data_IF_668336638680
#
_entry.id   IF_668336638680
#
_cell.length_a   1.000
_cell.length_b   1.000
_cell.length_c   1.000
_cell.angle_alpha   90.00
_cell.angle_beta   90.00
_cell.angle_gamma   90.00
#
_symmetry.space_group_name_H-M   'P 1'
#
loop_
_entity.id
_entity.type
_entity.pdbx_description
1 polymer ?
#
# COMPACT_ATOMS: atom_id res chain seq x y z
N UNK A 1 11.20 18.19 16.13
CA UNK A 1 10.25 17.63 15.97
C UNK A 1 9.71 16.58 16.58
N UNK A 2 8.64 16.90 17.45
CA UNK A 2 8.41 15.97 18.54
C UNK A 2 7.37 15.04 17.58
N UNK A 3 7.23 14.01 17.75
CA UNK A 3 6.48 12.96 17.06
C UNK A 3 5.56 12.18 17.89
N UNK A 4 4.82 12.87 18.71
CA UNK A 4 3.76 12.21 20.42
C UNK A 4 2.88 11.71 19.30
N UNK A 5 2.79 10.63 19.81
CA UNK A 5 1.73 9.39 19.13
C UNK A 5 0.49 10.07 19.48
N UNK A 6 -0.63 9.80 18.20
CA UNK A 6 -2.05 10.31 17.86
C UNK A 6 -2.60 9.41 18.98
N UNK A 7 -3.25 9.95 19.87
CA UNK A 7 -4.29 9.07 21.64
C UNK A 7 -5.35 8.97 20.55
N UNK A 8 -5.86 7.79 20.13
CA UNK A 8 -6.89 7.31 19.56
C UNK A 8 -8.01 7.28 20.50
N UNK A 9 -9.22 7.92 20.36
CA UNK A 9 -10.89 7.93 20.97
C UNK A 9 -10.89 6.84 21.48
N UNK A 10 -11.41 6.79 22.29
CA UNK A 10 -11.66 5.43 23.11
C UNK A 10 -12.88 4.50 22.97
N UNK A 11 -13.37 4.54 21.92
CA UNK A 11 -14.43 3.26 21.17
C UNK A 11 -14.25 3.08 19.82
N UNK A 12 -12.95 2.82 19.55
CA UNK A 12 -13.14 1.89 17.97
C UNK A 12 -12.88 0.87 18.51
N UNK A 13 -13.30 -0.58 17.67
CA UNK A 13 -13.20 -1.43 18.17
C UNK A 13 -12.01 -1.76 17.29
N UNK A 14 -11.00 -1.93 18.09
CA UNK A 14 -9.84 -2.65 17.08
C UNK A 14 -9.53 -4.00 16.91
N UNK A 15 -10.37 -4.11 15.62
CA UNK A 15 -10.34 -5.18 14.87
C UNK A 15 -10.38 -5.41 13.97
N UNK A 16 -9.44 -4.98 13.09
CA UNK A 16 -8.79 -4.98 11.67
C UNK A 16 -9.04 -6.56 11.25
N UNK A 17 -9.72 -7.29 10.59
CA UNK A 17 -9.89 -8.45 9.81
C UNK A 17 -8.32 -8.30 9.29
N UNK A 18 -7.56 -9.16 9.08
CA UNK A 18 -6.36 -9.38 8.25
C UNK A 18 -6.68 -9.67 6.70
N UNK A 19 -6.51 -8.90 6.03
CA UNK A 19 -7.15 -9.02 4.69
C UNK A 19 -5.75 -9.75 3.92
N UNK A 20 -5.97 -11.51 3.75
CA UNK A 20 -5.24 -11.91 3.06
C UNK A 20 -4.26 -11.47 2.06
N UNK A 21 -3.11 -11.34 1.77
CA UNK A 21 -2.73 -10.45 0.65
C UNK A 21 -3.31 -10.96 -0.35
N UNK A 22 -4.01 -9.99 -1.35
CA UNK A 22 -4.85 -10.46 -2.64
C UNK A 22 -3.53 -9.43 -3.63
N UNK A 23 -2.98 -10.50 -4.78
CA UNK A 23 -2.01 -10.16 -5.66
C UNK A 23 -2.71 -9.21 -6.07
N UNK A 24 -1.27 -7.76 -6.59
CA UNK A 24 -1.73 -7.12 -7.34
C UNK A 24 -1.73 -7.37 -8.86
N UNK A 25 -2.74 -6.34 -8.90
CA UNK A 25 -3.53 -6.89 -10.15
C UNK A 25 -2.45 -6.61 -11.58
N UNK A 26 -2.11 -7.42 -12.67
CA UNK A 26 -1.04 -7.03 -13.18
C UNK A 26 -0.91 -5.95 -14.27
N UNK A 27 -0.65 -5.40 -14.72
CA UNK A 27 -0.82 -4.01 -15.83
C UNK A 27 -1.40 -4.65 -16.65
N UNK A 28 -2.08 -4.16 -17.48
CA UNK A 28 -2.57 -4.30 -18.73
C UNK A 28 -1.36 -4.10 -19.86
N UNK A 29 -1.39 -6.12 -20.36
CA UNK A 29 0.38 -5.89 -21.72
C UNK A 29 0.06 -4.90 -22.41
N UNK A 30 0.26 -3.95 -22.71
CA UNK A 30 0.81 -3.53 -24.11
C UNK A 30 1.69 -4.29 -24.95
N UNK A 31 1.58 -4.28 -26.22
CA UNK A 31 2.58 -4.95 -26.95
C UNK A 31 4.44 -4.52 -27.16
N UNK A 32 4.65 -4.81 -26.86
CA UNK A 32 6.48 -4.26 -27.04
C UNK A 32 7.14 -5.09 -27.73
N UNK A 33 6.91 -4.44 -28.96
CA UNK A 33 7.82 -5.40 -30.54
C UNK A 33 9.20 -5.17 -30.27
N UNK A 34 10.21 -6.05 -30.12
CA UNK A 34 11.64 -5.94 -30.54
C UNK A 34 12.67 -5.13 -29.55
N UNK A 35 13.62 -5.84 -28.88
CA UNK A 35 14.61 -6.17 -29.15
C UNK A 35 15.35 -7.10 -28.33
N UNK A 36 15.91 -8.09 -28.76
CA UNK A 36 16.47 -9.32 -28.08
C UNK A 36 18.21 -8.95 -28.23
N UNK A 37 18.92 -8.36 -27.52
CA UNK A 37 20.45 -8.80 -27.59
C UNK A 37 21.69 -9.63 -27.01
N UNK A 38 21.37 -10.32 -27.77
CA UNK A 38 22.70 -11.66 -27.47
C UNK A 38 24.39 -11.41 -26.07
N UNK A 39 24.41 -12.48 -25.59
CA UNK A 39 25.73 -12.63 -25.56
C UNK A 39 25.78 -14.13 -24.52
N UNK A 40 26.92 -14.95 -24.69
CA UNK A 40 26.59 -16.29 -24.07
C UNK A 40 28.06 -16.81 -23.56
N UNK A 41 27.84 -18.08 -23.02
CA UNK A 41 28.71 -18.95 -22.74
C UNK A 41 28.68 -19.18 -20.95
N UNK A 42 29.14 -20.09 -20.30
CA UNK A 42 30.01 -21.83 -20.53
C UNK A 42 30.09 -22.27 -19.63
N UNK A 43 30.26 -23.89 -19.39
CA UNK A 43 29.97 -24.97 -20.00
C UNK A 43 30.32 -26.24 -19.35
N UNK A 44 30.21 -27.73 -19.90
CA UNK A 44 31.25 -28.22 -18.83
C UNK A 44 30.33 -29.54 -19.54
N UNK A 45 30.62 -30.96 -19.40
CA UNK A 45 30.32 -32.10 -19.68
C UNK A 45 30.99 -33.45 -18.82
N UNK A 46 31.55 -34.62 -19.30
CA UNK A 46 31.19 -35.28 -20.05
C UNK A 46 30.35 -37.00 -19.61
N UNK A 47 30.13 -37.65 -20.87
CA UNK A 47 30.74 -39.10 -20.93
C UNK A 47 29.85 -40.40 -20.16
N UNK A 48 29.52 -41.28 -21.00
CA UNK A 48 29.02 -42.73 -20.35
C UNK A 48 28.67 -43.75 -21.44
N UNK A 49 29.25 -44.28 -22.00
CA UNK A 49 28.81 -45.68 -23.00
C UNK A 49 27.83 -46.50 -22.40
N UNK A 50 26.96 -46.78 -23.81
CA UNK A 50 27.01 -48.24 -23.94
C UNK A 50 25.52 -48.71 -25.12
N UNK A 51 26.08 -49.16 -26.08
CA UNK A 51 24.85 -49.77 -27.69
C UNK A 51 24.42 -50.77 -26.95
N UNK A 52 23.05 -50.91 -27.25
CA UNK A 52 22.90 -51.78 -28.35
C UNK A 52 21.24 -51.94 -29.00
N UNK A 53 20.89 -52.39 -29.92
CA UNK A 53 19.79 -52.33 -30.78
C UNK A 53 18.74 -53.49 -31.01
N UNK A 54 17.36 -52.93 -30.36
CA UNK A 54 16.60 -53.95 -31.23
C UNK A 54 14.99 -53.33 -31.37
N UNK A 55 14.43 -53.73 -32.39
CA UNK A 55 13.22 -52.99 -33.45
C UNK A 55 11.59 -53.41 -32.41
N UNK A 56 10.91 -52.46 -32.65
CA UNK A 56 9.45 -53.17 -32.50
C UNK A 56 8.95 -51.66 -32.36
N UNK A 57 7.67 -51.32 -33.21
CA UNK A 57 6.17 -50.15 -33.45
C UNK A 57 5.63 -50.46 -31.71
N UNK A 58 4.93 -49.23 -31.31
CA UNK A 58 3.97 -49.50 -30.45
C UNK A 58 3.38 -47.91 -30.43
N UNK A 59 2.22 -47.93 -31.34
CA UNK A 59 1.28 -46.64 -31.08
C UNK A 59 0.93 -46.26 -29.50
N UNK A 60 1.05 -44.91 -29.13
CA UNK A 60 0.53 -44.36 -28.19
C UNK A 60 0.48 -42.80 -28.76
N UNK A 61 -0.98 -42.12 -29.35
CA UNK A 61 -1.39 -41.16 -29.36
C UNK A 61 -1.01 -39.98 -28.52
N UNK A 62 0.43 -39.36 -28.61
CA UNK A 62 0.34 -38.34 -27.49
C UNK A 62 -0.57 -36.71 -27.55
N UNK A 63 -1.57 -36.91 -26.54
CA UNK A 63 -2.16 -35.98 -27.01
C UNK A 63 -1.33 -34.66 -26.27
N UNK A 64 -0.75 -34.10 -27.63
CA UNK A 64 -0.25 -32.71 -27.60
C UNK A 64 -1.38 -32.15 -27.89
N UNK A 65 -1.74 -30.95 -26.79
CA UNK A 65 -2.67 -29.59 -27.41
C UNK A 65 -1.83 -28.73 -27.87
N UNK A 66 -2.04 -28.87 -29.41
CA UNK A 66 -1.84 -27.63 -30.62
C UNK A 66 -2.09 -26.25 -29.99
N UNK A 67 -1.24 -25.63 -29.78
CA UNK A 67 -0.96 -23.92 -29.74
C UNK A 67 -1.00 -24.15 -31.07
N UNK A 68 -1.84 -23.92 -31.71
CA UNK A 68 -1.87 -23.63 -33.20
C UNK A 68 -1.75 -22.00 -32.91
N UNK A 69 -0.46 -21.69 -33.61
CA UNK A 69 -0.05 -19.94 -33.33
C UNK A 69 -1.07 -19.42 -34.30
N UNK A 70 -2.08 -18.85 -33.98
CA UNK A 70 -3.15 -17.80 -35.34
C UNK A 70 -2.53 -16.75 -35.50
N UNK A 71 -2.29 -16.67 -36.80
CA UNK A 71 -2.19 -15.70 -37.64
C UNK A 71 -2.86 -14.19 -36.68
N UNK A 72 -1.46 -12.70 -36.60
CA UNK A 72 -1.74 -12.12 -35.53
C UNK A 72 -3.24 -11.06 -35.87
N UNK A 73 -3.27 -11.04 -37.12
CA UNK A 73 -4.54 -10.35 -37.50
C UNK A 73 -6.04 -10.95 -37.74
N UNK A 74 -6.34 -12.55 -37.02
CA UNK A 74 -8.01 -13.21 -37.14
C UNK A 74 -8.27 -13.20 -35.98
N UNK A 75 -9.23 -12.99 -35.64
CA UNK A 75 -10.34 -12.68 -34.59
C UNK A 75 -10.35 -14.15 -33.48
N UNK A 76 -9.86 -13.81 -32.43
CA UNK A 76 -9.69 -14.83 -31.50
C UNK A 76 -10.87 -15.69 -31.71
N UNK A 77 -10.18 -16.91 -31.57
CA UNK A 77 -11.10 -18.14 -31.66
C UNK A 77 -12.23 -18.39 -30.47
N UNK A 78 -13.56 -18.67 -30.53
CA UNK A 78 -14.22 -18.72 -29.58
C UNK A 78 -14.23 -19.95 -28.95
N UNK A 79 -13.88 -19.31 -27.04
CA UNK A 79 -13.98 -20.39 -26.27
C UNK A 79 -14.73 -21.60 -26.58
N UNK A 80 -14.63 -22.44 -25.83
CA UNK A 80 -15.35 -23.97 -25.73
C UNK A 80 -16.55 -23.65 -24.54
N UNK A 81 -17.67 -23.94 -24.90
CA UNK A 81 -18.84 -23.92 -24.14
C UNK A 81 -18.60 -23.95 -22.73
N UNK A 82 -17.95 -24.98 -22.21
CA UNK A 82 -17.28 -25.29 -21.09
C UNK A 82 -16.68 -24.45 -20.52
N UNK A 83 -15.57 -23.48 -20.95
CA UNK A 83 -14.66 -22.82 -20.91
C UNK A 83 -15.26 -21.25 -20.49
N UNK A 84 -16.36 -21.31 -21.32
CA UNK A 84 -17.49 -19.79 -21.05
C UNK A 84 -18.37 -20.05 -20.29
N UNK A 85 -18.59 -20.91 -19.96
CA UNK A 85 -19.65 -20.98 -18.47
C UNK A 85 -18.28 -21.02 -17.37
N UNK A 86 -17.28 -21.61 -17.42
CA UNK A 86 -16.13 -21.25 -16.20
C UNK A 86 -16.29 -20.04 -16.04
N UNK A 87 -15.80 -19.33 -17.15
CA UNK A 87 -15.29 -17.75 -16.74
C UNK A 87 -16.51 -16.85 -16.60
N UNK A 88 -17.74 -16.76 -17.32
CA UNK A 88 -19.02 -16.32 -16.86
C UNK A 88 -19.08 -16.58 -15.18
N UNK A 89 -19.24 -17.37 -14.48
CA UNK A 89 -19.51 -17.88 -13.25
C UNK A 89 -18.40 -17.30 -12.64
N UNK A 90 -16.99 -17.35 -12.83
CA UNK A 90 -15.69 -16.78 -12.29
C UNK A 90 -16.01 -14.93 -12.13
N UNK A 91 -16.46 -14.69 -13.20
CA UNK A 91 -16.74 -13.06 -13.46
C UNK A 91 -17.89 -12.73 -13.00
N UNK A 92 -19.03 -13.73 -12.88
CA UNK A 92 -20.25 -13.54 -11.74
C UNK A 92 -19.51 -13.37 -10.43
N UNK A 93 -18.90 -14.21 -9.54
CA UNK A 93 -18.29 -14.31 -8.86
C UNK A 93 -17.58 -12.84 -8.04
N UNK A 94 -16.73 -12.74 -8.96
CA UNK A 94 -15.93 -11.56 -9.05
C UNK A 94 -16.88 -10.25 -8.95
N UNK A 95 -17.90 -9.94 -9.67
CA UNK A 95 -18.97 -8.77 -9.76
C UNK A 95 -19.93 -8.42 -8.11
N UNK A 96 -19.78 -10.06 -7.30
CA UNK A 96 -20.73 -10.32 -6.15
C UNK A 96 -19.54 -9.74 -5.22
N UNK A 97 -18.20 -9.93 -5.19
CA UNK A 97 -17.02 -10.04 -4.73
C UNK A 97 -17.08 -8.20 -4.36
N UNK A 98 -17.05 -7.76 -5.85
CA UNK A 98 -16.64 -6.35 -6.07
C UNK A 98 -18.10 -5.27 -5.37
N UNK A 99 -19.78 -5.70 -5.80
CA UNK A 99 -20.30 -5.20 -5.03
C UNK A 99 -20.16 -4.76 -3.44
N UNK A 100 -19.93 -6.19 -2.31
CA UNK A 100 -19.69 -6.41 -1.30
C UNK A 100 -18.89 -5.17 -0.55
N UNK A 101 -17.26 -5.10 -1.62
CA UNK A 101 -16.61 -4.15 -1.55
C UNK A 101 -17.08 -2.75 -1.24
N UNK A 102 -18.10 -2.85 -2.06
CA UNK A 102 -18.19 -1.37 -2.50
C UNK A 102 -19.60 -0.84 -1.37
N UNK A 103 -20.18 -1.40 -1.01
CA UNK A 103 -20.99 -1.67 0.42
C UNK A 103 -20.43 -0.96 1.49
N UNK A 104 -19.32 -2.15 1.60
CA UNK A 104 -18.58 -1.87 2.77
C UNK A 104 -17.95 -0.68 2.84
N UNK A 105 -17.35 -0.20 1.62
CA UNK A 105 -16.46 1.24 1.69
C UNK A 105 -17.32 2.07 1.56
N UNK A 106 -18.53 2.13 1.16
CA UNK A 106 -19.63 3.10 1.64
C UNK A 106 -20.09 2.97 2.89
N UNK A 107 -20.01 1.72 3.66
CA UNK A 107 -21.01 2.11 4.84
C UNK A 107 -19.69 2.54 6.12
N UNK A 108 -18.41 2.64 5.69
CA UNK A 108 -17.31 3.00 6.33
C UNK A 108 -16.98 4.63 6.04
N UNK A 109 -17.36 5.24 5.06
CA UNK A 109 -17.36 6.70 4.66
C UNK A 109 -17.62 7.82 5.51
N UNK A 110 -16.63 8.83 6.31
CA UNK A 110 -16.60 9.25 7.15
C UNK A 110 -18.03 10.50 6.69
N UNK A 111 -18.26 10.59 8.11
CA UNK A 111 -20.07 11.82 7.46
C UNK A 111 -20.70 11.33 6.92
N UNK A 112 -20.91 10.12 6.31
CA UNK A 112 -21.88 9.22 5.45
C UNK A 112 -23.63 10.03 5.89
N UNK A 113 -23.72 9.79 7.29
CA UNK A 113 -24.62 9.92 7.78
C UNK A 113 -25.06 11.70 8.88
N UNK A 114 -24.34 12.58 8.65
CA UNK A 114 -23.94 13.21 8.91
C UNK A 114 -24.95 14.44 7.88
N UNK A 115 -25.79 15.72 7.89
CA UNK A 115 -26.23 16.36 6.73
C UNK A 115 -25.09 17.45 6.88
N UNK A 116 -25.42 17.87 5.64
CA UNK A 116 -23.91 19.11 4.92
C UNK A 116 -24.14 20.15 5.83
N UNK A 117 -25.43 20.90 6.62
CA UNK A 117 -25.81 21.53 7.46
C UNK A 117 -24.38 21.03 9.04
N UNK A 118 -24.84 19.89 9.49
CA UNK A 118 -24.14 19.42 10.59
C UNK A 118 -22.50 19.56 10.37
N UNK A 119 -22.07 19.10 8.96
CA UNK A 119 -20.90 18.74 9.23
C UNK A 119 -20.24 20.01 8.54
N UNK A 120 -20.73 21.57 8.61
CA UNK A 120 -20.21 22.86 8.53
C UNK A 120 -20.45 23.47 9.60
N UNK A 121 -21.60 23.16 10.66
CA UNK A 121 -21.25 23.58 12.08
C UNK A 121 -20.34 22.94 12.90
N UNK A 122 -20.13 21.39 12.86
CA UNK A 122 -18.65 21.25 13.30
C UNK A 122 -17.45 21.30 13.05
N UNK A 123 -17.35 21.57 11.51
CA UNK A 123 -15.95 23.09 10.98
C UNK A 123 -16.26 24.36 11.58
N UNK A 124 -17.25 24.79 11.92
CA UNK A 124 -17.36 26.54 12.91
C UNK A 124 -16.99 25.97 14.43
N UNK A 125 -17.12 25.14 14.95
CA UNK A 125 -17.55 24.51 16.07
C UNK A 125 -15.86 23.93 16.25
N UNK A 126 -15.13 23.18 15.72
CA UNK A 126 -13.45 22.90 15.56
C UNK A 126 -12.85 24.19 15.24
N UNK A 127 -13.23 24.99 14.25
CA UNK A 127 -12.40 25.99 14.25
C UNK A 127 -12.05 26.62 15.37
N UNK A 128 -13.15 27.14 15.82
CA UNK A 128 -13.07 28.69 17.26
C UNK A 128 -12.45 27.40 18.36
N UNK A 129 -12.41 26.17 18.65
CA UNK A 129 -11.60 25.29 19.53
C UNK A 129 -10.44 25.36 19.20
N UNK A 130 -9.98 24.97 17.56
CA UNK A 130 -8.67 25.83 17.41
C UNK A 130 -8.24 26.86 18.11
N UNK A 131 -8.87 27.98 17.67
CA UNK A 131 -8.35 29.24 18.25
C UNK A 131 -8.34 29.48 19.37
N UNK A 132 -9.67 28.81 20.25
CA UNK A 132 -8.70 29.14 21.86
C UNK A 132 -7.55 28.10 22.26
N UNK A 133 -7.27 27.29 21.73
CA UNK A 133 -5.98 26.47 21.58
C UNK A 133 -4.71 27.01 21.52
N UNK A 134 -5.02 27.63 20.54
CA UNK A 134 -3.74 28.42 19.99
C UNK A 134 -3.69 29.55 20.89
N UNK A 135 -4.19 30.43 20.91
CA UNK A 135 -4.53 31.87 22.14
C UNK A 135 -4.11 31.48 23.15
N UNK A 136 -4.40 29.94 23.70
CA UNK A 136 -3.94 29.29 24.85
C UNK A 136 -2.24 29.25 24.72
N UNK A 137 -2.07 28.08 23.43
CA UNK A 137 -0.65 27.80 23.71
C UNK A 137 0.37 29.27 23.45
N UNK A 138 -0.22 30.24 23.03
CA UNK A 138 0.52 31.61 23.05
C UNK A 138 0.42 32.08 23.69
N UNK A 139 -0.28 32.21 25.08
CA UNK A 139 -0.35 32.40 26.26
C UNK A 139 1.12 32.04 26.51
N UNK A 140 1.06 30.52 26.93
CA UNK A 140 2.18 30.03 27.78
C UNK A 140 3.20 30.01 27.45
N UNK A 141 3.44 30.07 25.85
CA UNK A 141 4.79 30.37 25.31
C UNK A 141 5.56 31.57 25.63
N UNK A 142 4.47 32.62 25.43
CA UNK A 142 4.86 33.97 26.14
C UNK A 142 5.49 33.80 27.16
N UNK A 143 4.99 33.32 28.86
CA UNK A 143 5.03 32.79 30.01
C UNK A 143 6.14 32.46 29.96
N UNK A 144 6.44 31.33 29.54
CA UNK A 144 7.86 30.10 29.07
C UNK A 144 9.20 30.89 28.83
N UNK A 145 8.79 31.83 27.98
CA UNK A 145 10.20 32.82 27.38
C UNK A 145 10.12 33.97 28.85
N UNK A 146 9.01 34.03 29.01
CA UNK A 146 9.74 35.51 30.44
C UNK A 146 10.19 34.72 31.80
N UNK A 147 9.81 33.37 31.67
CA UNK A 147 10.63 32.65 32.88
C UNK A 147 12.21 32.08 32.90
N UNK A 148 12.09 31.40 31.32
CA UNK A 148 13.59 32.09 30.81
C UNK A 148 14.59 33.00 31.30
N UNK A 149 14.52 33.65 30.39
CA UNK A 149 14.81 35.47 30.55
C UNK A 149 14.89 35.74 31.73
N UNK A 150 14.05 35.22 33.29
CA UNK A 150 14.18 35.31 34.64
C UNK A 150 15.16 34.52 35.16
N UNK A 151 15.50 33.05 34.82
CA UNK A 151 16.49 32.17 35.16
C UNK A 151 17.83 32.45 34.73
N UNK A 152 17.78 32.54 33.57
CA UNK A 152 18.91 33.51 32.85
C UNK A 152 19.62 34.54 33.42
N UNK A 153 19.02 35.31 33.36
CA UNK A 153 19.28 36.67 34.11
C UNK A 153 19.51 36.11 35.34
N UNK A 154 19.32 35.03 36.75
CA UNK A 154 19.78 35.26 38.16
C UNK A 154 20.68 33.91 37.45
N UNK A 155 21.12 33.28 36.63
CA UNK A 155 22.26 32.49 36.38
C UNK A 155 23.46 33.42 35.80
N UNK A 156 23.18 34.38 34.92
CA UNK A 156 24.10 35.02 34.58
C UNK A 156 24.61 36.24 36.27
N UNK A 157 23.34 36.51 36.96
CA UNK A 157 24.03 37.05 38.21
C UNK A 157 25.12 36.52 39.28
N UNK A 158 24.61 35.31 39.35
CA UNK A 158 25.58 34.58 40.04
C UNK A 158 26.96 34.01 39.73
N UNK A 159 27.19 33.96 38.16
CA UNK A 159 27.95 33.67 37.46
C UNK A 159 28.98 34.85 37.44
N UNK A 160 28.75 36.44 37.65
CA UNK A 160 29.50 36.88 37.85
C UNK A 160 29.86 37.58 38.69
N UNK A 161 28.85 37.11 39.97
CA UNK A 161 29.32 37.11 41.23
C UNK A 161 30.24 36.13 41.93
N UNK A 162 30.33 34.91 41.23
CA UNK A 162 31.17 34.12 41.77
C UNK A 162 32.62 34.17 40.78
N UNK A 163 32.45 34.50 39.66
CA UNK A 163 33.80 34.85 38.81
C UNK A 163 34.87 36.32 39.36
N UNK A 164 33.79 37.55 40.29
CA UNK A 164 34.65 38.12 40.82
C UNK A 164 35.25 37.53 42.26
N UNK A 165 35.14 36.84 42.53
CA UNK A 165 35.72 36.22 43.91
C UNK A 165 36.78 35.54 43.53
N UNK A 166 37.30 35.06 42.21
CA UNK A 166 38.87 34.21 42.29
C UNK A 166 40.02 34.60 41.37
N UNK A 167 40.01 36.26 41.68
CA UNK A 167 40.85 37.45 41.45
C UNK A 167 41.40 38.05 43.00
N UNK A 168 42.62 36.87 43.25
CA UNK A 168 43.22 37.54 44.28
C UNK A 168 45.06 36.84 44.60
#
# INVERSE_FOLDING_TARGET
MDHSPAIPPPNVPSAVPQLKKIPKNPPPAAPTSGTATNTPGAAGGPSGDTKDAAAGPSNAPQMQQQHQEQPPDAPPRPDSPNTFLMRQRELARDLIIKEQQIEYLISVLPGIKSSEAEQQERIKQLAEELRVVEEERSARRRELRRLGEKVDGLLGAVSRGTGISNSG
#
